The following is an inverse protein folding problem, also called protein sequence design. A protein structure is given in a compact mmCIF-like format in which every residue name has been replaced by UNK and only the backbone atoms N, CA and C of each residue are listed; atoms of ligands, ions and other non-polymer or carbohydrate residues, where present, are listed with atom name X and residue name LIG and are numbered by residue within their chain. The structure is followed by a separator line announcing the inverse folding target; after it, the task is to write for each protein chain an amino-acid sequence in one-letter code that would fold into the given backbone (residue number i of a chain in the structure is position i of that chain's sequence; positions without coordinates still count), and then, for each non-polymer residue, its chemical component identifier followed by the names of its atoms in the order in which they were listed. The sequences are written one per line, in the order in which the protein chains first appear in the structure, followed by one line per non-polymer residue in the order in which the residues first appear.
data_IF_471725070859
#
_entry.id   IF_471725070859
#
_cell.length_a   1.000
_cell.length_b   1.000
_cell.length_c   1.000
_cell.angle_alpha   90.00
_cell.angle_beta   90.00
_cell.angle_gamma   90.00
#
_symmetry.space_group_name_H-M   'P 1'
#
loop_
_entity.id
_entity.type
_entity.pdbx_description
1 polymer ?
#
# COMPACT_ATOMS: atom_id res chain seq x y z
N UNK A 1 -1.68 21.68 13.21
CA UNK A 1 -2.82 22.64 12.93
C UNK A 1 -2.36 24.03 13.65
N UNK A 2 -1.46 23.62 14.53
CA UNK A 2 -0.71 25.02 15.00
C UNK A 2 0.07 25.47 14.33
N UNK A 3 1.37 24.72 13.87
CA UNK A 3 2.60 25.16 12.84
C UNK A 3 2.05 25.51 12.10
N UNK A 4 0.55 24.69 11.05
CA UNK A 4 -0.04 25.48 9.79
C UNK A 4 -0.03 26.52 10.03
N UNK A 5 -1.07 27.34 11.09
CA UNK A 5 -1.50 28.81 11.28
C UNK A 5 -0.54 29.99 11.21
N UNK A 6 0.72 29.08 11.78
CA UNK A 6 1.93 29.85 11.68
C UNK A 6 3.00 29.98 10.54
N UNK A 7 2.41 29.28 9.58
CA UNK A 7 3.09 28.98 7.90
C UNK A 7 4.44 28.15 8.49
N UNK A 8 4.67 27.46 9.51
CA UNK A 8 5.86 26.17 9.59
C UNK A 8 5.44 25.15 9.11
N UNK A 9 6.09 24.74 8.49
CA UNK A 9 6.66 22.59 8.20
C UNK A 9 7.46 22.44 9.14
N UNK A 10 7.56 20.98 9.14
CA UNK A 10 8.67 19.53 9.49
C UNK A 10 10.03 20.23 9.23
N UNK A 11 9.86 20.60 7.85
CA UNK A 11 11.39 20.96 6.94
C UNK A 11 11.67 22.42 7.33
N UNK A 12 10.85 23.09 7.24
CA UNK A 12 11.08 24.59 7.38
C UNK A 12 12.14 24.90 9.07
N UNK A 13 11.22 23.91 10.19
CA UNK A 13 12.17 23.72 11.35
C UNK A 13 13.26 22.75 11.36
N UNK A 14 13.26 21.88 11.01
CA UNK A 14 14.31 20.91 10.72
C UNK A 14 13.91 19.97 11.95
N UNK A 15 14.26 18.71 12.61
CA UNK A 15 14.21 17.75 13.02
C UNK A 15 14.24 18.53 14.44
N UNK A 16 15.37 18.91 14.99
CA UNK A 16 15.54 19.51 16.00
C UNK A 16 14.39 20.61 16.82
N UNK A 17 14.36 21.34 15.37
CA UNK A 17 13.34 22.75 15.90
C UNK A 17 11.59 21.88 15.87
N UNK A 18 11.56 20.98 15.52
CA UNK A 18 10.16 20.14 15.29
C UNK A 18 10.39 19.86 16.76
N UNK A 19 11.05 18.96 17.01
CA UNK A 19 10.92 17.72 18.69
C UNK A 19 11.16 19.05 19.82
N UNK A 20 11.59 20.16 19.46
CA UNK A 20 11.62 21.44 20.77
C UNK A 20 10.49 21.56 21.33
N UNK A 21 9.58 22.10 20.06
CA UNK A 21 8.25 22.46 19.37
C UNK A 21 7.40 21.18 20.36
N UNK A 22 7.58 19.96 19.68
CA UNK A 22 6.42 19.18 20.33
C UNK A 22 6.51 18.97 21.80
N UNK A 23 7.71 18.64 22.36
CA UNK A 23 8.50 18.37 23.97
C UNK A 23 7.35 19.81 24.62
N UNK A 24 7.63 21.28 24.16
CA UNK A 24 7.23 22.42 24.65
C UNK A 24 5.46 22.20 24.75
N UNK A 25 5.19 21.50 23.86
CA UNK A 25 3.45 21.45 23.44
C UNK A 25 2.83 20.20 24.25
N UNK A 26 3.90 19.35 24.44
CA UNK A 26 3.47 18.27 25.27
C UNK A 26 3.52 18.51 26.88
N UNK A 27 4.42 19.46 27.44
CA UNK A 27 4.61 20.08 28.91
C UNK A 27 3.37 21.04 28.75
N UNK A 28 2.91 21.54 27.95
CA UNK A 28 1.58 22.52 28.33
C UNK A 28 0.36 22.06 28.22
N UNK A 29 0.65 20.80 27.63
CA UNK A 29 -0.70 20.17 27.49
C UNK A 29 -0.98 18.71 27.80
N UNK A 30 0.01 17.95 27.79
CA UNK A 30 0.03 16.64 28.26
C UNK A 30 -0.76 16.45 29.71
N UNK A 31 -0.28 17.02 30.53
CA UNK A 31 -1.39 17.04 32.02
C UNK A 31 -2.30 17.19 31.65
N UNK A 32 -3.26 18.17 31.08
CA UNK A 32 -4.55 18.43 30.87
C UNK A 32 -5.32 17.09 31.28
N UNK A 33 -5.19 16.28 30.38
CA UNK A 33 -6.24 15.22 30.80
C UNK A 33 -6.52 14.29 32.49
N UNK A 34 -4.84 14.47 32.57
CA UNK A 34 -4.35 14.40 34.26
C UNK A 34 -4.94 15.03 35.17
N UNK A 35 -5.30 16.56 34.93
CA UNK A 35 -5.83 17.41 36.26
C UNK A 35 -7.33 17.24 35.85
N UNK A 36 -7.81 17.05 34.78
CA UNK A 36 -9.59 16.94 34.90
C UNK A 36 -9.37 15.73 35.48
N UNK A 37 -9.37 14.28 35.62
CA UNK A 37 -9.38 13.07 35.57
C UNK A 37 -9.67 13.51 37.20
N UNK A 38 -8.85 14.12 37.72
CA UNK A 38 -8.49 14.16 39.39
C UNK A 38 -9.70 14.96 39.66
N UNK A 39 -9.35 16.47 38.82
CA UNK A 39 -11.33 16.94 39.62
C UNK A 39 -12.40 16.08 39.36
N UNK A 40 -12.52 15.06 38.54
CA UNK A 40 -13.83 14.19 38.15
C UNK A 40 -14.07 13.28 39.61
N UNK A 41 -12.69 12.99 40.32
CA UNK A 41 -12.53 12.28 41.40
C UNK A 41 -12.40 10.47 40.78
N UNK A 42 -11.83 10.30 39.28
CA UNK A 42 -11.34 9.20 38.93
C UNK A 42 -10.27 8.83 40.23
N UNK A 43 -10.70 7.10 40.76
CA UNK A 43 -9.68 6.63 41.66
C UNK A 43 -8.40 5.74 40.88
N UNK A 44 -7.50 6.56 40.82
CA UNK A 44 -6.15 6.11 39.97
C UNK A 44 -4.76 6.12 40.76
N UNK A 45 -4.02 5.70 40.93
CA UNK A 45 -2.42 5.71 41.35
C UNK A 45 -1.99 6.57 40.45
N UNK A 46 -2.06 8.20 41.30
CA UNK A 46 -1.14 9.10 40.16
C UNK A 46 0.27 8.97 40.21
N UNK A 47 0.75 8.12 41.62
CA UNK A 47 2.00 8.12 41.59
C UNK A 47 2.98 7.30 40.67
N UNK A 48 2.19 6.59 39.77
CA UNK A 48 2.76 5.86 38.64
C UNK A 48 2.23 6.06 37.10
N UNK A 49 1.98 7.66 37.10
CA UNK A 49 1.62 8.25 35.79
C UNK A 49 2.59 7.89 34.89
N UNK A 50 2.54 7.59 33.51
CA UNK A 50 3.39 7.56 32.82
C UNK A 50 3.25 7.79 31.02
N UNK A 51 4.62 8.51 30.62
CA UNK A 51 4.42 9.36 29.36
C UNK A 51 5.02 7.97 28.26
N UNK A 52 4.36 7.39 27.04
CA UNK A 52 4.60 7.25 26.40
C UNK A 52 6.08 6.73 25.77
N UNK A 53 6.37 8.05 25.96
CA UNK A 53 7.97 8.69 25.03
C UNK A 53 8.29 9.15 26.48
N UNK A 54 8.36 8.63 27.95
CA UNK A 54 9.49 9.18 28.83
C UNK A 54 10.70 8.20 28.46
N UNK A 55 11.93 8.41 29.75
CA UNK A 55 12.89 7.90 29.48
C UNK A 55 12.69 6.54 29.53
N UNK A 56 12.04 6.15 31.08
CA UNK A 56 11.71 4.65 30.79
C UNK A 56 11.01 3.34 30.26
N UNK A 57 9.86 4.33 29.62
CA UNK A 57 9.42 3.37 27.80
C UNK A 57 9.99 3.80 27.58
N UNK A 58 11.07 4.99 27.12
CA UNK A 58 11.76 4.31 25.42
C UNK A 58 12.99 3.57 25.65
N UNK A 59 13.38 3.24 27.16
CA UNK A 59 14.34 2.48 27.39
C UNK A 59 13.63 0.82 27.53
N UNK A 60 12.49 0.60 27.75
CA UNK A 60 11.69 -0.31 27.49
C UNK A 60 11.44 -1.38 25.95
N UNK A 61 10.75 -0.10 25.11
CA UNK A 61 10.82 -0.67 24.02
C UNK A 61 12.08 -0.32 22.99
N UNK A 62 12.78 0.06 23.42
CA UNK A 62 14.35 -0.51 22.71
C UNK A 62 14.80 -1.59 23.40
N UNK A 63 14.84 -2.54 24.90
CA UNK A 63 15.21 -3.50 25.29
C UNK A 63 14.14 -4.71 25.00
N UNK A 64 13.26 -4.54 24.82
CA UNK A 64 12.01 -5.24 23.60
C UNK A 64 12.47 -5.43 22.50
N UNK A 65 12.82 -4.53 21.11
CA UNK A 65 13.35 -4.43 19.82
C UNK A 65 14.35 -5.26 20.08
N UNK A 66 15.19 -5.05 20.77
CA UNK A 66 17.01 -5.80 20.77
C UNK A 66 16.79 -7.28 20.94
N UNK A 67 16.07 -7.70 21.85
CA UNK A 67 15.95 -8.96 22.39
C UNK A 67 14.99 -9.89 21.08
N UNK A 68 13.51 -8.98 20.97
CA UNK A 68 13.08 -9.87 19.65
C UNK A 68 14.00 -9.64 18.14
N UNK A 69 14.48 -9.26 18.25
CA UNK A 69 15.87 -9.35 16.96
C UNK A 69 16.69 -10.17 17.44
N UNK A 70 17.81 -10.87 18.77
CA UNK A 70 18.29 -11.72 18.85
C UNK A 70 17.78 -12.65 18.57
N UNK A 71 16.73 -12.79 18.90
CA UNK A 71 15.88 -14.28 19.14
C UNK A 71 15.12 -14.39 17.36
N UNK A 72 15.61 -13.47 16.64
CA UNK A 72 15.35 -13.56 14.79
C UNK A 72 13.32 -13.47 14.96
N UNK A 73 12.89 -13.15 15.35
CA UNK A 73 11.38 -12.84 15.33
C UNK A 73 11.56 -10.89 14.69
N UNK A 74 11.78 -9.92 14.97
CA UNK A 74 12.17 -9.34 14.50
C UNK A 74 12.90 -9.34 12.71
N UNK A 75 12.81 -8.85 12.07
CA UNK A 75 13.24 -8.74 10.39
C UNK A 75 12.80 -7.75 9.44
N UNK A 76 13.74 -7.05 8.97
CA UNK A 76 13.43 -6.15 7.79
C UNK A 76 13.08 -6.98 6.79
N UNK A 77 12.02 -6.45 5.55
CA UNK A 77 11.71 -7.34 4.94
C UNK A 77 10.87 -6.24 4.23
N UNK A 78 10.69 -6.39 2.26
CA UNK A 78 9.99 -5.80 1.73
C UNK A 78 8.30 -6.44 1.68
N UNK A 79 7.45 -6.00 1.83
CA UNK A 79 6.18 -6.30 2.24
C UNK A 79 5.30 -4.88 0.92
N UNK A 80 4.14 -5.18 0.97
CA UNK A 80 3.03 -4.78 0.47
C UNK A 80 2.26 -3.61 1.87
N UNK A 81 2.66 -2.28 1.77
CA UNK A 81 1.85 -1.60 3.02
C UNK A 81 0.97 -0.73 2.68
N UNK A 82 -0.08 -0.51 3.25
CA UNK A 82 -0.80 0.78 3.14
C UNK A 82 0.18 2.28 2.85
N UNK A 83 0.55 2.94 1.94
CA UNK A 83 1.57 4.23 2.21
C UNK A 83 1.02 5.31 2.26
N UNK A 84 0.75 6.70 2.64
CA UNK A 84 0.07 7.64 2.56
C UNK A 84 1.33 8.34 1.97
N UNK A 85 0.96 8.84 0.47
CA UNK A 85 2.20 10.05 -0.28
C UNK A 85 2.23 11.31 0.22
N UNK A 86 1.28 12.28 1.18
CA UNK A 86 1.29 12.99 2.04
C UNK A 86 1.85 12.89 2.78
N UNK A 87 1.72 11.96 4.09
CA UNK A 87 2.36 11.88 5.09
C UNK A 87 3.87 11.09 4.98
N UNK A 88 4.14 10.65 3.80
CA UNK A 88 5.28 9.44 3.20
C UNK A 88 5.08 8.83 4.33
N UNK A 89 4.66 7.86 5.08
CA UNK A 89 4.53 7.11 6.05
C UNK A 89 3.79 5.80 5.40
N UNK A 90 3.82 4.84 6.06
CA UNK A 90 3.08 3.62 5.91
C UNK A 90 2.08 3.61 7.03
N UNK A 91 0.73 3.24 7.29
CA UNK A 91 -0.28 3.58 8.44
C UNK A 91 -0.75 2.12 8.06
N UNK A 92 -1.16 1.60 9.62
CA UNK A 92 -2.10 0.20 9.16
C UNK A 92 -3.28 0.31 8.92
N UNK A 93 -4.15 -1.09 8.82
CA UNK A 93 -5.45 -0.92 7.65
C UNK A 93 -6.13 -0.62 9.05
N UNK A 94 -6.27 -0.33 10.61
CA UNK A 94 -7.22 -0.05 11.32
C UNK A 94 -7.10 1.61 11.13
N UNK A 95 -5.90 2.12 10.59
CA UNK A 95 -5.78 3.95 10.38
C UNK A 95 -6.28 3.98 8.82
N UNK A 96 -6.70 2.97 7.76
CA UNK A 96 -7.32 3.45 7.09
C UNK A 96 -8.77 3.57 6.87
N UNK A 97 -9.47 5.18 6.33
CA UNK A 97 -11.05 5.43 6.47
C UNK A 97 -10.87 5.12 5.06
N UNK A 98 -11.92 4.51 5.24
CA UNK A 98 -12.80 4.14 3.96
C UNK A 98 -13.84 5.27 3.42
N UNK A 99 -14.05 5.52 2.43
CA UNK A 99 -14.93 6.61 1.47
C UNK A 99 -15.73 6.28 0.44
N UNK A 100 -16.63 6.40 0.14
CA UNK A 100 -17.24 6.10 -1.10
C UNK A 100 -17.33 7.13 -2.24
N UNK A 101 -16.66 6.83 -2.86
CA UNK A 101 -15.93 7.89 -4.32
C UNK A 101 -16.74 7.28 -5.82
N UNK A 102 -17.17 8.45 -6.63
CA UNK A 102 -17.64 7.85 -7.72
C UNK A 102 -15.92 7.93 -8.69
N UNK A 103 -15.77 6.55 -9.38
CA UNK A 103 -14.40 6.43 -10.36
C UNK A 103 -15.06 6.13 -11.73
N UNK A 104 -14.82 5.17 -12.07
CA UNK A 104 -14.72 4.48 -13.61
C UNK A 104 -13.96 3.02 -13.42
N UNK A 105 -14.29 2.10 -13.89
CA UNK A 105 -14.06 0.84 -14.71
C UNK A 105 -13.70 1.34 -16.25
N UNK A 106 -12.57 1.19 -16.51
CA UNK A 106 -11.81 1.14 -17.76
C UNK A 106 -11.58 -0.08 -18.41
N UNK A 107 -12.34 -0.17 -19.27
CA UNK A 107 -11.72 -1.79 -20.42
C UNK A 107 -10.75 -1.50 -21.05
N UNK A 108 -10.36 -2.54 -21.21
CA UNK A 108 -8.85 -1.89 -21.89
C UNK A 108 -8.49 -3.47 -22.73
N UNK A 109 -7.84 -3.49 -23.81
CA UNK A 109 -7.09 -4.36 -24.45
C UNK A 109 -5.65 -4.83 -24.49
N UNK A 110 -5.59 -5.73 -24.44
CA UNK A 110 -4.35 -6.41 -24.44
C UNK A 110 -3.99 -7.01 -25.49
N UNK A 111 -3.08 -6.92 -26.33
CA UNK A 111 -3.04 -7.54 -27.43
C UNK A 111 -2.14 -9.25 -27.12
N UNK A 112 -2.40 -10.40 -27.34
CA UNK A 112 -2.03 -11.75 -27.39
C UNK A 112 -0.83 -11.49 -27.87
N UNK A 113 0.39 -12.33 -27.87
CA UNK A 113 1.30 -12.26 -29.15
C UNK A 113 1.06 -13.19 -29.82
N UNK A 114 0.91 -14.38 -29.08
CA UNK A 114 0.87 -15.78 -30.25
C UNK A 114 -0.28 -15.62 -31.23
N UNK A 115 -1.60 -15.24 -30.66
CA UNK A 115 -2.88 -15.01 -31.32
C UNK A 115 -3.14 -14.16 -32.43
N UNK A 116 -2.56 -12.78 -31.46
CA UNK A 116 -2.66 -11.60 -32.33
C UNK A 116 -4.31 -11.21 -31.69
N UNK A 117 -5.02 -12.22 -30.63
CA UNK A 117 -6.43 -11.25 -30.75
C UNK A 117 -6.20 -10.33 -29.38
N UNK A 118 -7.86 -9.57 -29.23
CA UNK A 118 -7.30 -8.78 -27.96
C UNK A 118 -8.06 -9.30 -26.88
N UNK A 119 -7.38 -9.19 -25.86
CA UNK A 119 -7.79 -9.68 -24.64
C UNK A 119 -8.11 -8.67 -23.56
N UNK A 120 -9.44 -8.51 -23.42
CA UNK A 120 -10.05 -7.38 -22.80
C UNK A 120 -10.24 -7.90 -21.04
N UNK A 121 -9.63 -6.58 -20.57
CA UNK A 121 -9.80 -6.43 -19.20
C UNK A 121 -10.16 -5.19 -18.60
N UNK A 122 -10.73 -5.10 -17.49
CA UNK A 122 -10.95 -3.90 -16.60
C UNK A 122 -10.35 -3.72 -15.45
N UNK A 123 -10.02 -2.36 -15.46
CA UNK A 123 -9.55 -1.99 -14.08
C UNK A 123 -10.02 -0.33 -13.89
N UNK A 124 -10.11 0.02 -12.28
CA UNK A 124 -10.27 1.07 -11.73
C UNK A 124 -9.28 1.96 -11.49
N UNK A 125 -7.75 1.20 -11.80
CA UNK A 125 -6.15 1.68 -12.00
C UNK A 125 -5.71 1.81 -12.87
N UNK A 126 -6.05 2.55 -14.02
CA UNK A 126 -5.39 2.21 -15.52
C UNK A 126 -3.66 2.88 -15.11
N UNK A 127 -3.69 3.80 -14.23
CA UNK A 127 -1.88 4.48 -14.43
C UNK A 127 -0.74 3.24 -13.27
N UNK A 128 -1.53 2.08 -13.01
CA UNK A 128 -0.74 1.13 -12.53
C UNK A 128 -0.22 -0.09 -13.46
N UNK A 129 -0.88 -0.14 -14.51
CA UNK A 129 -0.97 -0.90 -15.52
C UNK A 129 0.81 -1.10 -16.21
N UNK A 130 1.60 -0.07 -15.79
CA UNK A 130 2.89 -0.11 -16.40
C UNK A 130 3.57 -1.16 -15.52
N UNK A 131 3.36 -1.58 -14.18
CA UNK A 131 4.15 -2.20 -13.64
C UNK A 131 3.15 -3.56 -13.08
N UNK A 132 2.33 -3.85 -14.77
CA UNK A 132 1.60 -5.36 -14.26
C UNK A 132 2.05 -6.24 -14.96
N UNK A 133 2.70 -7.34 -14.59
CA UNK A 133 3.62 -8.68 -14.87
C UNK A 133 2.76 -9.66 -15.26
N UNK A 134 1.90 -9.73 -15.01
CA UNK A 134 0.96 -11.02 -15.66
C UNK A 134 -0.60 -10.61 -15.85
N UNK A 135 -1.46 -11.31 -16.71
CA UNK A 135 -2.67 -11.12 -16.80
C UNK A 135 -3.32 -12.55 -16.19
N UNK A 136 -4.08 -12.73 -15.25
CA UNK A 136 -4.86 -13.60 -14.40
C UNK A 136 -6.08 -14.21 -15.25
N UNK A 137 -6.21 -15.72 -15.68
CA UNK A 137 -6.96 -16.25 -16.43
C UNK A 137 -8.16 -17.35 -15.44
N UNK A 138 -9.08 -17.63 -15.65
CA UNK A 138 -9.47 -19.11 -14.36
C UNK A 138 -8.98 -20.08 -15.76
N UNK A 139 -8.53 -20.89 -15.05
CA UNK A 139 -7.78 -22.40 -16.00
C UNK A 139 -9.25 -23.27 -16.16
N UNK A 140 -10.16 -23.22 -15.56
CA UNK A 140 -11.49 -23.63 -15.95
C UNK A 140 -12.58 -23.09 -17.05
N UNK A 141 -12.25 -21.54 -17.60
CA UNK A 141 -13.02 -20.61 -18.15
C UNK A 141 -12.72 -20.95 -19.38
N UNK A 142 -13.66 -21.88 -20.03
CA UNK A 142 -13.67 -22.35 -21.81
C UNK A 142 -13.47 -21.61 -22.35
N UNK A 143 -13.69 -19.73 -22.08
CA UNK A 143 -13.59 -18.61 -22.92
C UNK A 143 -12.23 -18.51 -23.56
N UNK A 144 -10.83 -18.91 -22.50
CA UNK A 144 -9.94 -18.68 -22.93
C UNK A 144 -9.24 -19.81 -22.58
N UNK A 145 -9.80 -20.91 -22.55
CA UNK A 145 -8.34 -22.54 -21.88
C UNK A 145 -7.63 -22.09 -23.52
N UNK A 146 -7.91 -21.98 -24.55
CA UNK A 146 -6.79 -21.56 -25.49
C UNK A 146 -5.81 -20.55 -25.59
N UNK A 147 -5.51 -19.55 -24.45
CA UNK A 147 -4.58 -18.84 -23.81
C UNK A 147 -3.42 -19.48 -23.14
N UNK A 148 -3.74 -20.54 -22.93
CA UNK A 148 -3.03 -20.56 -21.70
C UNK A 148 -1.77 -20.72 -22.48
N UNK A 149 -0.30 -20.17 -21.23
CA UNK A 149 0.87 -20.46 -22.00
C UNK A 149 1.14 -18.93 -22.56
N UNK A 150 0.40 -18.14 -22.83
CA UNK A 150 0.87 -17.10 -24.01
C UNK A 150 1.33 -15.83 -22.90
N UNK A 151 1.49 -15.08 -23.84
CA UNK A 151 1.67 -13.86 -23.37
C UNK A 151 0.98 -13.10 -23.69
N UNK A 152 0.44 -11.71 -22.79
CA UNK A 152 0.05 -10.13 -23.79
C UNK A 152 1.32 -9.60 -24.33
N UNK A 153 0.85 -8.79 -25.13
CA UNK A 153 1.90 -7.44 -24.73
C UNK A 153 1.74 -6.17 -24.23
N UNK A 154 2.23 -5.86 -23.17
CA UNK A 154 1.84 -4.82 -22.35
C UNK A 154 1.72 -3.34 -23.02
N UNK A 155 0.61 -2.86 -22.98
CA UNK A 155 0.65 -1.67 -23.81
C UNK A 155 1.04 -0.50 -23.25
N UNK A 156 2.03 0.27 -23.79
CA UNK A 156 2.53 1.27 -23.48
C UNK A 156 3.97 1.23 -23.01
N UNK A 157 3.80 0.28 -22.47
CA UNK A 157 5.03 0.08 -21.74
C UNK A 157 6.27 -1.46 -22.77
N UNK A 158 5.33 -2.07 -23.89
CA UNK A 158 5.97 -2.70 -25.18
C UNK A 158 6.52 -3.62 -24.46
N UNK A 159 6.17 -4.16 -23.22
CA UNK A 159 6.95 -5.73 -22.28
C UNK A 159 5.65 -6.82 -22.54
N UNK A 160 6.50 -8.03 -22.93
CA UNK A 160 5.92 -8.92 -22.65
C UNK A 160 5.68 -9.45 -20.78
N UNK A 161 4.37 -10.18 -21.00
CA UNK A 161 3.81 -10.67 -19.41
C UNK A 161 3.00 -11.71 -19.56
N UNK A 162 3.47 -13.01 -18.81
CA UNK A 162 2.60 -14.15 -19.25
C UNK A 162 0.94 -14.23 -19.04
N UNK A 163 0.21 -15.02 -19.55
CA UNK A 163 -0.86 -14.89 -19.43
C UNK A 163 -1.06 -16.12 -18.16
N UNK A 164 -1.16 -15.89 -16.86
CA UNK A 164 -1.48 -17.04 -16.19
C UNK A 164 -2.74 -17.52 -15.22
N UNK A 165 -2.71 -18.91 -15.10
CA UNK A 165 -4.28 -19.58 -14.42
C UNK A 165 -4.37 -19.37 -12.84
N UNK A 166 -5.15 -18.35 -12.36
CA UNK A 166 -5.42 -17.94 -11.46
C UNK A 166 -6.43 -18.00 -10.66
N UNK A 167 -7.20 -18.71 -9.61
CA UNK A 167 -8.56 -18.82 -9.15
C UNK A 167 -9.38 -17.34 -9.01
N UNK A 168 -8.36 -15.98 -8.28
CA UNK A 168 -7.94 -15.29 -8.37
C UNK A 168 -9.60 -14.19 -9.46
N UNK A 169 -9.08 -15.22 -10.76
CA UNK A 169 -9.72 -14.50 -12.11
C UNK A 169 -11.64 -15.38 -12.07
N UNK A 170 -11.72 -14.59 -11.44
CA UNK A 170 -13.45 -14.95 -11.01
C UNK A 170 -14.02 -14.97 -12.59
N UNK A 171 -14.11 -16.11 -12.76
CA UNK A 171 -14.92 -16.08 -14.43
C UNK A 171 -16.19 -15.57 -14.52
N UNK A 172 -17.51 -15.46 -12.98
CA UNK A 172 -18.72 -14.51 -12.96
C UNK A 172 -18.29 -13.37 -13.13
N UNK A 173 -17.35 -12.38 -12.63
CA UNK A 173 -16.96 -11.15 -12.41
C UNK A 173 -16.49 -10.13 -13.73
N UNK A 174 -16.83 -9.15 -14.15
CA UNK A 174 -16.64 -8.72 -15.26
C UNK A 174 -15.93 -9.42 -16.10
N UNK A 175 -15.10 -9.49 -17.05
CA UNK A 175 -14.65 -9.76 -18.12
C UNK A 175 -13.79 -11.25 -17.90
N UNK A 176 -13.33 -11.66 -16.77
CA UNK A 176 -13.27 -12.81 -16.06
C UNK A 176 -11.73 -12.63 -16.38
N UNK A 177 -11.44 -11.47 -16.81
CA UNK A 177 -9.94 -11.62 -16.88
C UNK A 177 -9.22 -10.43 -16.06
N UNK A 178 -8.36 -10.22 -15.36
CA UNK A 178 -7.43 -10.21 -14.27
C UNK A 178 -5.93 -9.58 -14.72
N UNK A 179 -5.48 -8.17 -14.67
CA UNK A 179 -4.52 -7.69 -14.51
C UNK A 179 -3.57 -7.70 -13.09
N UNK A 180 -2.51 -8.03 -13.11
CA UNK A 180 -1.74 -8.60 -12.28
C UNK A 180 -0.69 -7.69 -12.01
N UNK A 181 -0.62 -6.90 -10.84
CA UNK A 181 0.36 -5.57 -11.03
C UNK A 181 0.60 -5.91 -9.23
N UNK A 182 1.50 -6.62 -8.89
CA UNK A 182 1.92 -7.31 -7.51
C UNK A 182 2.57 -6.25 -6.45
N UNK A 183 3.06 -5.08 -7.44
CA UNK A 183 3.92 -3.94 -6.32
C UNK A 183 2.25 -2.76 -5.68
N UNK A 184 1.25 -2.75 -6.42
CA UNK A 184 0.13 -1.78 -5.91
C UNK A 184 -1.22 -2.48 -5.76
N UNK A 185 -1.60 -4.02 -5.77
CA UNK A 185 -2.85 -4.16 -5.03
C UNK A 185 -2.23 -5.43 -4.58
N UNK A 186 -3.15 -5.78 -2.86
CA UNK A 186 -3.04 -6.56 -2.25
C UNK A 186 -3.45 -8.06 -2.77
N UNK A 187 -4.00 -8.37 -3.18
CA UNK A 187 -4.74 -9.78 -3.98
C UNK A 187 -4.01 -9.53 -5.01
N UNK A 188 -3.36 -9.08 -5.85
CA UNK A 188 -2.43 -9.35 -7.18
C UNK A 188 -0.83 -9.56 -6.08
N UNK A 189 -0.55 -8.77 -5.37
CA UNK A 189 0.44 -9.15 -4.63
C UNK A 189 0.42 -10.80 -4.31
N UNK A 190 -0.60 -11.38 -3.60
CA UNK A 190 -0.40 -12.48 -3.35
C UNK A 190 -0.71 -13.55 -4.15
N UNK A 191 -1.21 -13.31 -5.22
CA UNK A 191 -1.49 -13.78 -6.80
C UNK A 191 0.52 -13.94 -7.10
N UNK A 192 1.05 -12.73 -7.31
CA UNK A 192 2.38 -12.35 -7.76
C UNK A 192 3.22 -13.51 -6.89
N UNK A 193 3.27 -13.96 -5.38
CA UNK A 193 3.75 -14.78 -4.64
C UNK A 193 3.90 -16.03 -5.34
N UNK A 194 2.67 -16.73 -5.44
CA UNK A 194 1.97 -17.96 -5.54
C UNK A 194 2.57 -17.89 -7.39
N UNK A 195 2.61 -17.14 -8.11
CA UNK A 195 3.55 -17.51 -9.63
C UNK A 195 4.79 -16.85 -9.40
N UNK A 196 5.40 -16.37 -8.70
CA UNK A 196 6.82 -16.64 -8.60
C UNK A 196 6.75 -15.39 -9.55
N UNK A 197 6.03 -14.08 -9.47
CA UNK A 197 5.73 -13.09 -10.69
C UNK A 197 6.89 -11.70 -10.16
N UNK A 198 7.70 -11.21 -11.31
CA UNK A 198 8.58 -10.14 -10.31
C UNK A 198 7.30 -8.88 -9.71
N UNK A 199 8.14 -7.80 -8.65
CA UNK A 199 7.07 -7.08 -8.43
C UNK A 199 7.91 -5.87 -8.83
N UNK A 200 7.06 -4.92 -9.86
CA UNK A 200 7.18 -3.82 -10.59
C UNK A 200 6.57 -2.28 -10.54
N UNK A 201 7.54 -1.75 -9.57
CA UNK A 201 6.76 -0.81 -8.74
C UNK A 201 7.09 0.95 -9.54
N UNK A 202 5.55 1.13 -9.87
CA UNK A 202 5.47 2.76 -10.74
C UNK A 202 5.28 3.96 -10.15
N UNK A 203 4.94 4.31 -8.58
CA UNK A 203 4.89 5.59 -7.84
C UNK A 203 6.38 5.34 -7.04
N UNK A 204 6.36 6.74 -7.37
CA UNK A 204 7.58 7.62 -6.04
C UNK A 204 6.79 7.23 -4.74
N UNK A 205 7.56 7.61 -3.17
CA UNK A 205 7.03 7.21 -2.17
C UNK A 205 5.67 8.80 -1.50
N UNK A 206 6.20 9.88 -2.78
CA UNK A 206 5.06 11.33 -2.69
C UNK A 206 4.27 10.98 -3.98
N UNK A 207 3.85 9.89 -4.22
CA UNK A 207 3.01 9.41 -5.11
C UNK A 207 3.03 10.47 -6.26
N UNK A 208 4.09 9.87 -6.89
CA UNK A 208 4.19 10.65 -8.75
C UNK A 208 4.33 9.37 -9.33
N UNK A 209 4.59 8.83 -10.55
CA UNK A 209 5.04 7.98 -11.65
C UNK A 209 6.89 8.46 -11.78
N UNK A 210 6.90 6.88 -11.04
CA UNK A 210 8.69 6.79 -10.82
C UNK A 210 9.41 7.04 -12.57
N UNK A 211 10.88 7.61 -12.47
CA UNK A 211 11.49 8.02 -13.45
C UNK A 211 12.43 7.26 -13.42
N UNK A 212 13.70 7.50 -14.64
CA UNK A 212 14.83 6.72 -15.05
C UNK A 212 15.88 7.13 -13.52
N UNK A 213 15.41 8.41 -13.21
CA UNK A 213 16.47 8.69 -11.86
C UNK A 213 15.83 7.47 -10.49
N UNK A 214 14.53 7.67 -10.38
CA UNK A 214 13.68 6.08 -9.24
C UNK A 214 14.31 4.79 -9.58
N UNK A 215 14.32 4.58 -10.84
CA UNK A 215 14.51 3.09 -11.34
C UNK A 215 16.22 3.17 -10.83
N UNK A 216 17.26 3.88 -11.18
CA UNK A 216 18.38 4.12 -10.95
C UNK A 216 18.63 4.37 -8.91
N UNK A 217 18.08 4.97 -8.28
CA UNK A 217 17.87 4.65 -7.07
C UNK A 217 17.37 3.32 -6.31
N UNK A 218 17.16 2.65 -6.76
CA UNK A 218 15.95 1.77 -5.81
C UNK A 218 17.13 0.67 -5.43
N UNK A 219 17.01 0.78 -4.43
CA UNK A 219 18.20 -0.75 -4.00
C UNK A 219 17.43 -1.75 -4.15
N UNK A 220 16.45 -1.76 -4.22
CA UNK A 220 15.70 -3.36 -4.61
C UNK A 220 15.18 -3.89 -6.13
N UNK A 221 15.27 -2.89 -6.79
CA UNK A 221 15.41 -2.80 -8.09
C UNK A 221 13.98 -2.79 -9.35
N UNK A 222 12.96 -2.56 -8.19
CA UNK A 222 11.35 -2.62 -8.35
C UNK A 222 10.55 -1.70 -8.90
N UNK A 223 11.81 -0.05 -8.87
CA UNK A 223 11.17 0.76 -9.54
C UNK A 223 11.57 0.61 -11.15
N UNK A 224 10.15 1.26 -11.91
CA UNK A 224 10.92 1.19 -13.37
C UNK A 224 10.97 2.67 -14.17
N UNK A 225 11.45 2.99 -14.78
CA UNK A 225 10.52 4.43 -15.90
C UNK A 225 9.79 4.30 -16.24
N UNK A 226 9.12 5.03 -15.65
CA UNK A 226 7.48 5.33 -16.30
C UNK A 226 7.98 6.15 -18.03
N UNK A 227 8.39 6.76 -18.35
CA UNK A 227 8.84 7.09 -20.02
C UNK A 227 8.40 8.63 -19.48
N UNK A 228 7.56 9.21 -20.47
CA UNK A 228 6.69 10.03 -20.69
C UNK A 228 5.75 10.45 -19.47
N UNK A 229 4.97 9.74 -18.77
CA UNK A 229 4.34 9.45 -17.73
C UNK A 229 5.48 9.80 -15.90
N UNK A 230 6.41 9.80 -16.34
CA UNK A 230 7.52 10.22 -15.13
C UNK A 230 7.21 11.56 -14.42
N UNK A 231 7.38 11.45 -13.54
CA UNK A 231 6.67 12.84 -12.50
C UNK A 231 5.66 13.47 -12.39
N UNK A 232 4.35 13.00 -13.39
CA UNK A 232 3.34 12.83 -12.52
C UNK A 232 2.38 12.00 -11.65
N UNK A 233 1.50 13.36 -11.36
CA UNK A 233 0.82 12.48 -10.25
C UNK A 233 0.06 11.22 -11.15
N UNK A 234 -0.84 10.96 -9.78
CA UNK A 234 -1.29 9.28 -9.88
C UNK A 234 -2.73 9.90 -11.21
N UNK A 235 -3.60 10.87 -10.47
CA UNK A 235 -4.54 11.66 -11.64
C UNK A 235 -4.00 11.85 -12.31
N UNK A 236 -3.33 12.69 -12.94
CA UNK A 236 -2.49 13.24 -14.38
C UNK A 236 -2.05 12.43 -15.09
N UNK A 237 -1.32 10.94 -14.36
CA UNK A 237 -0.88 9.68 -15.43
C UNK A 237 -2.19 9.29 -15.55
N UNK A 238 -3.17 8.04 -15.01
CA UNK A 238 -4.28 8.04 -15.18
C UNK A 238 -5.06 8.63 -16.52
N UNK A 239 -5.34 10.18 -16.36
CA UNK A 239 -5.76 10.71 -17.72
C UNK A 239 -4.83 10.69 -18.95
N UNK A 240 -3.73 10.55 -18.70
CA UNK A 240 -2.47 10.75 -20.18
C UNK A 240 -2.26 9.21 -20.30
N UNK A 241 -2.49 8.33 -19.78
CA UNK A 241 -2.30 6.89 -19.77
C UNK A 241 -3.70 6.59 -20.76
N UNK A 242 -5.33 6.97 -20.27
CA UNK A 242 -6.50 6.49 -20.78
C UNK A 242 -6.16 7.37 -22.39
N UNK A 243 -5.88 8.78 -22.13
CA UNK A 243 -5.87 9.44 -23.69
C UNK A 243 -4.95 8.29 -24.46
N UNK A 244 -3.79 7.96 -24.39
CA UNK A 244 -3.05 7.11 -25.00
C UNK A 244 -3.78 6.05 -25.65
N UNK A 245 -3.79 5.31 -24.40
CA UNK A 245 -5.13 3.77 -24.76
C UNK A 245 -6.07 4.39 -25.58
N UNK A 246 -6.70 5.38 -26.14
CA UNK A 246 -7.65 6.03 -26.64
C UNK A 246 -7.12 6.39 -27.69
N UNK A 247 -6.25 6.70 -27.68
CA UNK A 247 -5.56 7.05 -29.61
C UNK A 247 -5.06 5.62 -30.60
N UNK A 248 -4.25 4.51 -29.11
CA UNK A 248 -4.04 3.66 -29.94
C UNK A 248 -5.43 2.52 -30.29
N UNK A 249 -6.83 3.28 -29.97
CA UNK A 249 -7.38 2.13 -30.12
C UNK A 249 -7.36 1.02 -29.09
N UNK A 250 -6.90 1.14 -28.05
CA UNK A 250 -7.18 0.41 -26.82
C UNK A 250 -7.89 0.47 -25.74
N UNK A 251 -8.70 1.31 -25.79
CA UNK A 251 -9.58 1.82 -24.55
C UNK A 251 -11.11 0.99 -25.17
N UNK A 252 -11.87 0.54 -24.88
CA UNK A 252 -12.81 -0.12 -25.27
C UNK A 252 -14.16 0.42 -24.44
N UNK A 253 -14.49 0.87 -23.88
CA UNK A 253 -15.20 1.15 -22.81
C UNK A 253 -14.65 2.08 -21.87
N UNK A 254 -15.55 3.09 -21.25
CA UNK A 254 -15.39 3.29 -19.34
C UNK A 254 -17.01 3.04 -19.18
N UNK A 255 -16.74 2.52 -18.10
CA UNK A 255 -18.67 2.57 -17.33
C UNK A 255 -18.45 2.94 -15.74
N UNK A 256 -19.19 4.17 -15.30
CA UNK A 256 -19.15 4.89 -14.24
C UNK A 256 -19.22 3.48 -13.19
N UNK A 257 -18.64 3.95 -12.25
CA UNK A 257 -18.42 3.05 -10.95
C UNK A 257 -18.46 3.71 -9.66
N UNK A 258 -19.44 3.22 -8.75
CA UNK A 258 -19.11 4.17 -7.18
C UNK A 258 -18.67 3.11 -6.22
N UNK A 259 -17.33 3.24 -5.80
CA UNK A 259 -16.41 1.93 -4.89
C UNK A 259 -16.07 2.75 -3.70
N UNK A 260 -15.31 2.10 -2.56
CA UNK A 260 -15.00 2.46 -1.68
C UNK A 260 -13.25 2.75 -1.85
N UNK A 261 -12.78 3.78 -1.42
CA UNK A 261 -11.33 4.19 -1.29
C UNK A 261 -10.65 4.27 0.25
N UNK A 262 -9.93 3.65 0.30
CA UNK A 262 -9.11 4.03 1.55
C UNK A 262 -8.59 5.30 1.38
N UNK A 263 -8.65 5.69 2.50
CA UNK A 263 -8.26 7.16 2.92
C UNK A 263 -7.00 7.42 4.33
N UNK A 264 -6.00 8.11 3.93
CA UNK A 264 -5.09 8.21 5.34
C UNK A 264 -6.36 9.25 6.43
N UNK A 265 -6.04 8.13 7.67
CA UNK A 265 -6.94 9.36 8.54
C UNK A 265 -6.61 10.56 9.58
N UNK A 266 -5.12 10.90 9.01
CA UNK A 266 -4.72 11.83 9.34
C UNK A 266 -4.70 12.88 8.38
N UNK A 267 -4.77 13.17 7.00
CA UNK A 267 -4.42 14.20 6.10
C UNK A 267 -5.70 13.96 5.09
N UNK A 268 -6.24 12.78 5.07
CA UNK A 268 -7.24 12.02 4.36
C UNK A 268 -7.37 11.79 2.87
N UNK A 269 -5.94 11.93 1.95
CA UNK A 269 -5.40 11.43 0.90
C UNK A 269 -5.41 10.17 0.73
N UNK A 270 -5.52 10.24 -0.08
CA UNK A 270 -5.90 8.50 -1.18
C UNK A 270 -4.67 7.58 -0.50
N UNK A 271 -4.96 6.41 -0.07
CA UNK A 271 -3.35 5.52 0.26
C UNK A 271 -3.06 5.22 -0.99
N UNK A 272 -1.94 4.51 -0.64
CA UNK A 272 -1.61 3.79 -2.08
C UNK A 272 -1.00 2.84 -1.95
N UNK A 273 -1.75 1.28 -2.00
CA UNK A 273 -0.98 0.31 -2.04
C UNK A 273 0.50 0.08 -2.15
N UNK A 274 1.69 -0.20 -1.34
CA UNK A 274 3.32 -0.24 -2.00
C UNK A 274 3.76 -0.74 -1.54
N UNK A 275 4.64 -1.83 -2.26
CA UNK A 275 6.08 -2.36 -1.43
C UNK A 275 7.52 -1.31 -0.92
N UNK A 276 7.06 -1.15 0.64
CA UNK A 276 7.80 -1.03 1.07
C UNK A 276 8.91 -1.98 1.86
N UNK A 277 10.18 -1.26 2.45
CA UNK A 277 11.03 -2.30 2.67
C UNK A 277 10.74 -1.62 4.98
N UNK A 278 10.04 -2.70 5.11
CA UNK A 278 9.24 -2.19 6.66
C UNK A 278 9.74 -3.21 7.62
N UNK A 279 9.34 -2.95 9.04
CA UNK A 279 10.18 -3.78 9.96
C UNK A 279 8.84 -4.55 10.29
N UNK A 280 8.89 -5.45 10.59
CA UNK A 280 8.00 -6.58 10.77
C UNK A 280 8.57 -7.72 11.88
N UNK A 281 7.50 -8.38 12.91
CA UNK A 281 7.58 -9.14 13.80
C UNK A 281 7.10 -10.87 13.41
N UNK A 282 7.44 -12.00 13.27
CA UNK A 282 7.00 -12.88 13.04
C UNK A 282 6.29 -13.05 14.06
N UNK A 283 4.51 -12.71 13.84
CA UNK A 283 3.47 -13.18 15.46
C UNK A 283 3.00 -14.33 15.51
N UNK A 284 3.29 -15.60 14.35
CA UNK A 284 2.74 -16.87 14.92
C UNK A 284 3.26 -17.86 16.36
N UNK A 285 4.92 -17.40 16.08
CA UNK A 285 5.35 -18.15 17.43
C UNK A 285 5.31 -17.33 18.60
N UNK A 286 4.79 -15.88 18.83
CA UNK A 286 4.29 -15.07 19.55
C UNK A 286 3.04 -15.31 20.08
N UNK A 287 1.88 -15.96 18.98
CA UNK A 287 0.67 -15.72 19.41
C UNK A 287 0.43 -17.17 19.68
N UNK A 288 0.81 -18.26 19.21
CA UNK A 288 0.74 -19.20 19.80
C UNK A 288 0.42 -19.93 21.06
N UNK A 289 1.82 -19.34 21.98
CA UNK A 289 1.39 -19.57 23.11
C UNK A 289 0.98 -19.33 24.52
N UNK A 290 0.59 -17.82 23.45
CA UNK A 290 -0.23 -16.60 24.08
C UNK A 290 -2.10 -17.58 24.61
N UNK A 291 -2.20 -17.88 23.24
CA UNK A 291 -3.71 -18.80 23.10
C UNK A 291 -3.45 -20.05 23.90
N UNK A 292 -2.75 -20.64 23.68
CA UNK A 292 -2.77 -21.67 24.43
C UNK A 292 -2.75 -21.77 25.81
N UNK A 293 -1.99 -20.61 26.64
CA UNK A 293 -2.15 -20.17 28.04
C UNK A 293 -3.92 -20.14 28.71
N UNK A 294 -4.36 -19.46 27.82
CA UNK A 294 -6.16 -18.93 28.17
C UNK A 294 -6.72 -20.69 27.38
N UNK A 295 -6.62 -21.13 26.67
CA UNK A 295 -7.15 -22.43 26.30
C UNK A 295 -7.07 -22.94 27.22
N UNK A 296 -5.75 -23.50 27.64
CA UNK A 296 -5.74 -23.88 28.76
C UNK A 296 -6.21 -24.26 30.35
N UNK A 297 -7.14 -22.86 30.42
CA UNK A 297 -6.55 -21.96 31.17
C UNK A 297 -6.15 -21.63 32.29
N UNK A 298 -4.40 -21.54 32.09
CA UNK A 298 -3.53 -20.89 33.30
C UNK A 298 -3.90 -19.92 32.93
N UNK A 299 -4.42 -19.01 32.03
CA UNK A 299 -4.71 -17.67 32.10
C UNK A 299 -6.55 -17.06 32.35
N UNK A 300 -6.83 -17.04 32.88
CA UNK A 300 -8.47 -16.87 33.11
C UNK A 300 -8.93 -15.41 32.90
N UNK A 301 -10.01 -14.69 32.51
CA UNK A 301 -10.59 -13.84 32.35
C UNK A 301 -11.57 -13.50 33.26
#
# INVERSE_FOLDING_TARGET
DAMRKEGLTKESLGRKGFLDRAWKWKEEYGGRIVTQQRRMGISCDWSRERFTMDEGCSKAVREVFVRLYEKGLIYRGNRLVNWCPCCESAISDAEVEYQEKEGNFWHLLYPVKETGEMLELATTRPETMLGDTAVAINAADPRYAHLHGCHVLLPLANREIPIICDEHADMEKGTGVVKITPAHDPNDNEVGQRHDLPVVRVFTYDGHMTGAEDAAKDANGQAIDCGKYAGMTTLEARKAIVADLQELGLLKSIEPLTHEVGTCYRCHTVIEPMVSRQWFVKMKPLAEPAIACVKSGETKF
#
